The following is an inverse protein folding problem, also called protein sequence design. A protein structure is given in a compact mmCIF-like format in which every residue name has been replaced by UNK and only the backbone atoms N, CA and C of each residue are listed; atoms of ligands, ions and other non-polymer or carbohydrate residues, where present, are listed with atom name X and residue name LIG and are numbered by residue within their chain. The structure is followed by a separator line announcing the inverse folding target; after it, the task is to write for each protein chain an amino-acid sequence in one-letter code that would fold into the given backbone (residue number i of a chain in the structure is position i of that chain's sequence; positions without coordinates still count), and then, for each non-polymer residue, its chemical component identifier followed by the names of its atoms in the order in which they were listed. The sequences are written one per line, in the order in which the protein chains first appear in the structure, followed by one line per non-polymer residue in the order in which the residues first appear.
data_IF_723487469757
#
_entry.id   IF_723487469757
#
_cell.length_a   1.000
_cell.length_b   1.000
_cell.length_c   1.000
_cell.angle_alpha   90.00
_cell.angle_beta   90.00
_cell.angle_gamma   90.00
#
_symmetry.space_group_name_H-M   'P 1'
#
loop_
_entity.id
_entity.type
_entity.pdbx_description
1 polymer ?
#
# COMPACT_ATOMS: atom_id res chain seq x y z
N UNK A 1 -12.32 -12.78 -10.28
CA UNK A 1 -11.33 -13.21 -9.07
C UNK A 1 -11.52 -14.23 -8.23
N UNK A 2 -10.65 -15.54 -8.41
CA UNK A 2 -10.92 -15.88 -7.34
C UNK A 2 -10.86 -16.02 -5.29
N UNK A 3 -10.85 -14.37 -5.03
CA UNK A 3 -10.95 -13.92 -3.64
C UNK A 3 -11.91 -13.63 -3.13
N UNK A 4 -11.92 -14.18 -1.72
CA UNK A 4 -12.66 -13.48 -0.59
C UNK A 4 -12.60 -12.18 0.57
N UNK A 5 -11.74 -11.16 -0.01
CA UNK A 5 -11.15 -10.29 -0.17
C UNK A 5 -11.11 -9.28 -1.40
N UNK A 6 -12.15 -8.04 -1.07
CA UNK A 6 -12.26 -7.54 -2.38
C UNK A 6 -11.86 -6.41 -1.79
N UNK A 7 -10.04 -5.49 -2.25
CA UNK A 7 -9.88 -4.54 -2.02
C UNK A 7 -10.15 -3.23 -2.90
N UNK A 8 -10.31 -1.97 -2.77
CA UNK A 8 -11.17 -0.77 -3.42
C UNK A 8 -10.11 0.04 -3.94
N UNK A 9 -10.03 0.60 -4.84
CA UNK A 9 -8.98 1.47 -4.90
C UNK A 9 -9.41 2.65 -3.83
N UNK A 10 -7.90 3.34 -3.17
CA UNK A 10 -7.62 4.62 -2.36
C UNK A 10 -7.50 5.87 -3.15
N UNK A 11 -8.77 6.75 -2.50
CA UNK A 11 -8.85 7.95 -3.23
C UNK A 11 -8.51 8.73 -2.65
N UNK A 12 -7.86 10.10 -2.77
CA UNK A 12 -7.21 10.95 -2.05
C UNK A 12 -8.85 11.80 -1.48
N UNK A 13 -8.73 12.13 -0.47
CA UNK A 13 -10.05 13.52 0.37
C UNK A 13 -9.42 14.42 0.28
N UNK A 14 -8.12 14.35 0.82
CA UNK A 14 -7.61 16.15 1.11
C UNK A 14 -6.06 16.11 0.81
N UNK A 15 -5.37 17.15 0.41
CA UNK A 15 -4.03 17.21 -0.07
C UNK A 15 -3.61 17.83 1.86
N UNK A 16 -2.56 17.71 1.90
CA UNK A 16 -1.53 18.49 2.86
C UNK A 16 -1.09 19.55 2.60
N UNK A 17 -0.46 20.26 3.61
CA UNK A 17 -0.02 21.66 3.55
C UNK A 17 0.61 22.17 2.10
N UNK A 18 0.73 21.09 1.60
CA UNK A 18 2.24 21.08 0.54
C UNK A 18 1.35 20.38 -1.22
N UNK A 19 -0.08 20.61 -1.08
CA UNK A 19 -1.06 20.06 -2.01
C UNK A 19 -0.73 18.30 -2.03
N UNK A 20 -1.40 18.32 -3.26
CA UNK A 20 -1.39 17.25 -3.81
C UNK A 20 -0.42 15.98 -4.00
N UNK A 21 0.62 17.17 -5.06
CA UNK A 21 2.06 16.75 -5.70
C UNK A 21 3.48 17.36 -5.52
N UNK A 22 4.16 17.00 -5.41
CA UNK A 22 5.47 17.53 -5.44
C UNK A 22 6.31 17.09 -5.81
N UNK A 23 7.14 17.77 -6.25
CA UNK A 23 8.36 17.81 -7.33
C UNK A 23 9.73 17.12 -6.73
N UNK A 24 10.51 15.66 -7.16
CA UNK A 24 10.78 14.88 -6.93
C UNK A 24 11.87 14.83 -7.91
N UNK A 25 13.25 14.48 -7.68
CA UNK A 25 14.74 14.22 -8.31
C UNK A 25 15.16 13.01 -7.84
N UNK A 26 15.46 11.97 -8.87
CA UNK A 26 16.00 10.89 -8.79
C UNK A 26 17.78 10.83 -9.29
N UNK A 27 19.20 10.99 -8.58
CA UNK A 27 20.06 11.82 -9.28
C UNK A 27 20.92 10.02 -9.29
N UNK A 28 20.60 8.89 -10.28
CA UNK A 28 21.54 7.80 -10.32
C UNK A 28 22.89 8.50 -10.86
N UNK A 29 23.71 8.02 -10.36
CA UNK A 29 25.43 8.06 -10.30
C UNK A 29 26.07 7.10 -11.30
N UNK A 30 25.47 5.95 -10.88
CA UNK A 30 26.18 4.35 -11.40
C UNK A 30 25.71 3.64 -13.00
N UNK A 31 24.16 4.13 -12.92
CA UNK A 31 23.70 3.54 -14.10
C UNK A 31 23.84 4.41 -15.20
N UNK A 32 24.10 4.08 -16.74
CA UNK A 32 24.17 4.42 -17.53
C UNK A 32 23.42 3.55 -19.02
N UNK A 33 22.77 3.97 -19.58
CA UNK A 33 22.12 2.82 -20.45
C UNK A 33 21.31 1.68 -19.86
N UNK A 34 20.63 1.95 -18.01
CA UNK A 34 20.37 0.48 -17.61
C UNK A 34 21.20 -0.36 -16.84
N UNK A 35 22.59 -0.14 -17.09
CA UNK A 35 23.66 -1.17 -16.66
C UNK A 35 24.37 -0.43 -15.37
N UNK A 36 24.81 -1.30 -14.51
CA UNK A 36 25.98 -0.77 -13.55
C UNK A 36 27.11 -0.30 -14.35
N UNK A 37 27.63 0.88 -13.89
CA UNK A 37 29.25 1.45 -14.43
C UNK A 37 30.04 1.44 -13.02
N UNK A 38 31.53 1.57 -13.63
CA UNK A 38 32.23 1.64 -12.29
C UNK A 38 32.37 2.90 -12.15
N UNK A 39 33.71 3.43 -11.43
CA UNK A 39 33.65 4.78 -10.66
C UNK A 39 34.28 5.76 -11.65
N UNK A 40 34.82 4.99 -12.63
CA UNK A 40 35.85 6.40 -13.70
C UNK A 40 34.17 6.57 -14.32
N UNK A 41 32.99 5.85 -14.76
CA UNK A 41 32.15 5.88 -15.61
C UNK A 41 30.92 7.13 -14.42
N UNK A 42 30.87 6.79 -13.51
CA UNK A 42 29.72 7.65 -13.11
C UNK A 42 29.94 9.02 -13.60
N UNK A 43 28.29 9.43 -13.86
CA UNK A 43 27.84 10.23 -14.35
C UNK A 43 26.43 10.82 -13.81
N UNK A 44 26.24 11.76 -12.63
CA UNK A 44 25.04 11.92 -12.36
C UNK A 44 23.40 12.21 -13.61
N UNK A 45 22.92 11.65 -13.32
CA UNK A 45 21.53 11.42 -14.45
C UNK A 45 20.25 11.87 -13.89
N UNK A 46 20.17 13.55 -13.51
CA UNK A 46 18.48 14.07 -12.92
C UNK A 46 17.99 13.23 -13.31
N UNK A 47 16.86 13.04 -12.74
CA UNK A 47 15.80 12.05 -13.24
C UNK A 47 14.58 13.13 -12.47
N UNK A 48 14.19 13.93 -13.06
CA UNK A 48 12.86 15.05 -12.97
C UNK A 48 11.57 14.42 -12.80
N UNK A 49 10.66 14.07 -11.63
CA UNK A 49 9.41 13.70 -11.30
C UNK A 49 8.27 13.95 -10.38
N UNK A 50 7.46 13.22 -10.76
CA UNK A 50 6.22 13.87 -9.11
C UNK A 50 6.34 12.23 -8.56
N UNK A 51 6.16 13.09 -6.91
CA UNK A 51 5.71 12.12 -5.73
C UNK A 51 4.36 12.86 -4.91
N UNK A 52 3.64 11.75 -4.53
CA UNK A 52 2.63 12.54 -3.36
C UNK A 52 3.01 13.08 -2.52
N UNK A 53 2.54 14.43 -2.46
CA UNK A 53 3.04 15.14 -1.10
C UNK A 53 2.50 14.68 0.06
N UNK A 54 3.86 14.59 1.04
CA UNK A 54 3.56 14.37 2.59
C UNK A 54 2.18 15.13 2.97
N UNK A 55 1.52 14.38 4.18
CA UNK A 55 0.27 14.75 4.44
C UNK A 55 -1.02 15.04 3.45
N UNK A 56 -1.19 14.12 2.51
CA UNK A 56 -2.62 13.39 1.40
C UNK A 56 -3.39 12.53 2.27
N UNK A 57 -4.31 12.76 2.30
CA UNK A 57 -4.92 11.77 3.25
C UNK A 57 -5.93 10.83 2.07
N UNK A 58 -6.13 9.69 2.65
CA UNK A 58 -6.53 8.76 1.67
C UNK A 58 -8.08 7.82 2.08
N UNK A 59 -8.49 7.70 1.38
CA UNK A 59 -9.69 6.08 1.89
C UNK A 59 -9.92 5.52 1.30
N UNK A 60 -10.19 3.77 1.20
CA UNK A 60 -10.52 3.21 0.73
C UNK A 60 -11.06 1.55 1.76
N UNK A 61 -12.00 0.65 0.81
CA UNK A 61 -12.36 0.01 1.76
C UNK A 61 -12.08 -1.48 1.40
N UNK A 62 -12.50 -2.08 2.26
CA UNK A 62 -12.02 -3.32 1.89
C UNK A 62 -13.20 -4.45 2.40
N UNK A 63 -13.62 -4.83 1.28
CA UNK A 63 -15.29 -5.79 1.27
C UNK A 63 -14.32 -7.12 1.72
N UNK A 64 -14.68 -7.91 2.44
CA UNK A 64 -14.92 -9.30 2.77
C UNK A 64 -16.05 -10.01 2.85
N UNK A 65 -15.82 -11.05 1.38
CA UNK A 65 -17.43 -11.95 0.98
C UNK A 65 -17.02 -13.51 1.89
N UNK A 66 -17.64 -13.12 3.09
CA UNK A 66 -17.69 -13.89 3.88
C UNK A 66 -17.69 -15.19 4.07
N UNK A 67 -19.27 -15.23 2.78
CA UNK A 67 -19.60 -17.02 2.46
C UNK A 67 -18.79 -17.38 1.17
N UNK A 68 -18.14 -16.85 0.81
CA UNK A 68 -16.85 -17.46 -0.18
C UNK A 68 -15.44 -17.52 0.85
N UNK A 69 -15.55 -16.76 1.33
CA UNK A 69 -14.22 -17.09 2.49
C UNK A 69 -14.11 -18.47 3.09
N UNK A 70 -15.62 -18.36 4.39
CA UNK A 70 -15.61 -19.28 4.73
C UNK A 70 -15.52 -20.80 3.84
N UNK A 71 -16.27 -21.23 3.20
CA UNK A 71 -15.63 -22.10 2.07
C UNK A 71 -14.78 -22.43 2.20
N UNK A 72 -14.16 -21.59 2.12
CA UNK A 72 -12.55 -21.73 1.56
C UNK A 72 -11.81 -22.29 3.17
N UNK A 73 -12.11 -21.73 4.17
CA UNK A 73 -11.11 -21.83 5.76
C UNK A 73 -11.59 -23.12 5.82
N UNK A 74 -12.87 -23.64 5.49
CA UNK A 74 -13.28 -24.82 5.66
C UNK A 74 -12.43 -26.18 4.81
N UNK A 75 -12.40 -25.76 3.66
CA UNK A 75 -10.94 -26.28 2.91
C UNK A 75 -10.06 -26.62 3.16
N UNK A 76 -9.86 -25.75 3.68
CA UNK A 76 -8.15 -25.36 4.34
C UNK A 76 -7.67 -26.11 5.61
N UNK A 77 -8.95 -26.57 6.36
CA UNK A 77 -9.26 -26.58 7.58
C UNK A 77 -8.62 -26.16 8.55
N UNK A 78 -9.51 -24.60 8.30
CA UNK A 78 -9.52 -23.66 9.31
C UNK A 78 -10.98 -23.30 9.60
N UNK A 79 -11.92 -24.24 9.58
CA UNK A 79 -13.51 -24.48 9.80
C UNK A 79 -13.84 -23.12 11.36
N UNK A 80 -13.00 -23.00 12.20
CA UNK A 80 -13.18 -22.60 13.51
C UNK A 80 -13.13 -21.14 13.39
N UNK A 81 -12.54 -20.32 12.36
CA UNK A 81 -12.50 -19.00 12.19
C UNK A 81 -13.43 -18.20 11.82
N UNK A 82 -13.29 -17.09 12.89
CA UNK A 82 -14.70 -16.46 13.07
C UNK A 82 -14.13 -15.26 12.09
N UNK A 83 -15.36 -14.94 11.68
CA UNK A 83 -15.64 -13.48 11.09
C UNK A 83 -14.56 -12.19 11.48
N UNK A 84 -14.63 -11.80 12.86
CA UNK A 84 -14.28 -10.84 13.41
C UNK A 84 -12.63 -11.34 13.30
N UNK A 85 -12.14 -12.34 13.68
CA UNK A 85 -10.80 -13.25 13.83
C UNK A 85 -10.32 -12.76 12.67
N UNK A 86 -10.95 -13.07 11.68
CA UNK A 86 -10.12 -12.63 9.51
C UNK A 86 -10.25 -11.13 9.72
N UNK A 87 -11.30 -10.46 10.28
CA UNK A 87 -11.23 -8.81 10.11
C UNK A 87 -9.83 -8.21 10.89
N UNK A 88 -10.04 -9.03 11.93
CA UNK A 88 -8.33 -8.51 12.81
C UNK A 88 -7.55 -8.83 12.15
N UNK A 89 -7.35 -10.25 11.68
CA UNK A 89 -6.36 -10.38 11.14
C UNK A 89 -5.89 -9.43 9.56
N UNK A 90 -7.06 -9.09 9.13
CA UNK A 90 -6.39 -8.25 7.67
C UNK A 90 -6.68 -6.55 7.96
N UNK A 91 -7.24 -5.95 9.19
CA UNK A 91 -6.74 -4.73 9.67
C UNK A 91 -5.26 -4.79 10.31
N UNK A 92 -4.91 -5.99 10.85
CA UNK A 92 -3.53 -5.97 11.36
C UNK A 92 -2.68 -5.95 10.43
N UNK A 93 -2.98 -6.50 9.00
CA UNK A 93 -1.93 -6.62 8.41
C UNK A 93 -2.04 -5.36 7.47
N UNK A 94 -3.20 -4.66 7.40
CA UNK A 94 -2.88 -3.65 6.92
C UNK A 94 -2.21 -2.37 7.64
N UNK A 95 -2.50 -2.43 8.69
CA UNK A 95 -2.00 -1.14 9.33
C UNK A 95 -0.21 -1.50 9.41
N UNK A 96 0.11 -2.87 9.49
CA UNK A 96 1.45 -3.28 9.61
C UNK A 96 2.14 -3.05 7.68
N UNK A 97 1.72 -2.94 6.98
CA UNK A 97 1.73 -3.06 5.56
C UNK A 97 1.85 -1.60 4.91
N UNK A 98 1.10 -1.10 5.39
CA UNK A 98 0.88 1.16 5.28
C UNK A 98 1.80 1.61 6.39
N UNK A 99 2.54 1.20 7.74
CA UNK A 99 3.12 2.44 8.23
C UNK A 99 5.01 1.03 8.22
N UNK A 100 4.83 -0.08 7.75
CA UNK A 100 6.22 -0.55 8.04
C UNK A 100 6.84 -1.07 6.66
N UNK A 101 5.85 -1.54 5.55
CA UNK A 101 6.22 -1.86 4.56
C UNK A 101 6.74 -0.50 3.23
N UNK A 102 5.26 0.19 3.44
CA UNK A 102 5.39 1.09 2.43
C UNK A 102 4.61 0.75 1.11
N UNK A 103 3.98 1.12 0.58
CA UNK A 103 3.20 1.03 -0.75
C UNK A 103 3.52 1.83 -1.91
N UNK A 104 3.91 1.19 -3.02
CA UNK A 104 3.92 1.89 -4.60
C UNK A 104 5.64 1.44 -4.78
N UNK A 105 6.34 2.72 -5.38
CA UNK A 105 7.32 2.47 -5.92
C UNK A 105 8.52 3.41 -4.56
N UNK A 106 9.92 2.40 -4.62
CA UNK A 106 10.78 3.55 -4.13
C UNK A 106 10.66 3.06 -2.56
N UNK A 107 9.74 2.11 -1.92
CA UNK A 107 9.92 1.91 -0.58
C UNK A 107 10.91 1.67 0.28
N UNK A 108 11.91 1.27 -0.36
CA UNK A 108 13.32 0.32 0.25
C UNK A 108 13.99 2.17 0.47
N UNK A 109 13.56 3.25 -0.31
CA UNK A 109 14.21 4.79 -0.14
C UNK A 109 13.54 5.11 0.74
N UNK A 110 12.34 4.91 1.72
CA UNK A 110 11.89 5.80 2.47
C UNK A 110 10.31 6.18 1.71
N UNK A 111 10.01 5.98 0.13
CA UNK A 111 8.77 6.54 0.03
C UNK A 111 7.66 5.66 -0.06
N UNK A 112 6.44 6.28 0.12
CA UNK A 112 5.31 5.49 0.50
C UNK A 112 4.64 4.96 1.71
N UNK A 113 5.35 5.27 2.95
CA UNK A 113 4.52 5.11 4.09
C UNK A 113 3.23 6.13 4.61
N UNK A 114 2.26 5.24 5.04
CA UNK A 114 1.66 5.74 5.23
C UNK A 114 1.27 5.78 7.03
N UNK A 115 0.72 6.59 7.65
CA UNK A 115 -0.01 6.41 9.33
C UNK A 115 -1.72 6.32 8.78
N UNK A 116 -1.50 5.06 9.77
CA UNK A 116 -3.81 4.83 9.82
C UNK A 116 -4.04 5.81 10.56
N UNK A 117 -4.84 6.75 10.33
CA UNK A 117 -5.36 7.76 10.89
C UNK A 117 -6.73 7.42 11.59
N UNK A 118 -7.46 6.39 11.24
CA UNK A 118 -8.80 5.80 11.38
C UNK A 118 -9.07 4.66 10.70
N UNK A 119 -9.66 3.50 11.27
CA UNK A 119 -10.54 2.38 10.85
C UNK A 119 -11.33 1.90 11.05
N UNK A 120 -12.72 1.67 10.79
CA UNK A 120 -13.61 0.61 11.65
C UNK A 120 -13.84 -0.86 10.67
N UNK A 121 -14.40 -1.28 11.28
CA UNK A 121 -14.83 -2.78 10.76
C UNK A 121 -16.32 -2.72 10.77
N UNK A 122 -17.35 -2.34 9.86
CA UNK A 122 -18.80 -2.70 9.83
C UNK A 122 -19.30 -4.03 9.28
N UNK A 123 -20.15 -4.55 10.07
CA UNK A 123 -20.93 -5.89 9.44
C UNK A 123 -21.67 -5.01 8.46
N UNK A 124 -21.81 -5.88 7.04
CA UNK A 124 -23.30 -5.78 6.38
C UNK A 124 -24.17 -6.42 7.16
N UNK A 125 -25.36 -6.74 8.11
CA UNK A 125 -26.35 -7.44 7.98
C UNK A 125 -27.24 -7.60 6.70
N UNK A 126 -26.92 -8.67 5.68
CA UNK A 126 -28.16 -8.74 5.04
C UNK A 126 -28.94 -9.20 4.83
#
# INVERSE_FOLDING_TARGET
GLGGLVFFDAYPLEAGERGLVEGDVLTPHYRAGGRLVSELDAGPTPVVGFSLAPGVRFRFVVGVDWWRLRRRLERAGCAGLQADAVAGVVGASLVYALERVGLGGKSTRGYGFFEVEDYSVERCDG
#
